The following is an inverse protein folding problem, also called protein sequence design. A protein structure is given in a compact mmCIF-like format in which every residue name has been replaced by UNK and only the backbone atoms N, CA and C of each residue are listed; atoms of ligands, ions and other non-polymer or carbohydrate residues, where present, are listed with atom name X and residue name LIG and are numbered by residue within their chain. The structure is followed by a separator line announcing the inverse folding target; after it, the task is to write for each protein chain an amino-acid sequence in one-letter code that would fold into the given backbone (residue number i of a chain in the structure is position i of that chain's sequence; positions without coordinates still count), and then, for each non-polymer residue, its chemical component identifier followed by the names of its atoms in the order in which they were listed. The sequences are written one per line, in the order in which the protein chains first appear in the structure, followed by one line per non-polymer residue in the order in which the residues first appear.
data_IF_175025063698
#
_entry.id   IF_175025063698
#
_cell.length_a   1.000
_cell.length_b   1.000
_cell.length_c   1.000
_cell.angle_alpha   90.00
_cell.angle_beta   90.00
_cell.angle_gamma   90.00
#
_symmetry.space_group_name_H-M   'P 1'
#
loop_
_entity.id
_entity.type
_entity.pdbx_description
1 polymer ?
#
# COMPACT_ATOMS: atom_id res chain seq x y z
N UNK A 1 21.93 -4.51 -7.07
CA UNK A 1 20.82 -5.30 -7.32
C UNK A 1 20.19 -3.54 -6.47
N UNK A 2 20.35 -3.46 -5.53
CA UNK A 2 19.13 -2.45 -4.68
C UNK A 2 18.85 -1.46 -5.08
N UNK A 3 20.03 -0.26 -5.67
CA UNK A 3 20.14 0.96 -6.37
C UNK A 3 19.10 0.29 -7.86
N UNK A 4 19.23 -0.85 -8.74
CA UNK A 4 18.42 -0.92 -9.60
C UNK A 4 16.86 -1.00 -9.09
N UNK A 5 16.79 -1.80 -8.27
CA UNK A 5 15.22 -1.76 -7.59
C UNK A 5 14.44 -0.96 -7.24
N UNK A 6 15.30 0.36 -6.22
CA UNK A 6 15.07 1.53 -6.23
C UNK A 6 14.45 2.21 -7.69
N UNK A 7 15.82 2.14 -8.32
CA UNK A 7 14.84 2.97 -9.41
C UNK A 7 13.74 2.74 -10.14
N UNK A 8 13.86 1.61 -10.28
CA UNK A 8 12.49 0.66 -11.21
C UNK A 8 11.19 0.86 -10.48
N UNK A 9 11.21 0.72 -8.94
CA UNK A 9 10.51 1.06 -8.24
C UNK A 9 9.69 1.89 -7.88
N UNK A 10 10.17 3.09 -8.19
CA UNK A 10 10.72 4.64 -7.54
C UNK A 10 9.04 5.00 -8.47
N UNK A 11 8.37 5.60 -7.17
CA UNK A 11 6.76 5.94 -7.79
C UNK A 11 6.62 6.82 -9.14
N UNK A 12 7.74 8.08 -8.78
CA UNK A 12 7.52 8.75 -10.08
C UNK A 12 8.15 8.50 -11.43
N UNK A 13 8.91 7.29 -11.49
CA UNK A 13 9.10 6.44 -12.66
C UNK A 13 8.17 5.31 -12.66
N UNK A 14 7.51 4.80 -12.45
CA UNK A 14 6.31 4.21 -12.45
C UNK A 14 4.87 5.20 -13.21
N UNK A 15 5.40 6.13 -12.06
CA UNK A 15 3.73 6.88 -12.95
C UNK A 15 4.16 8.09 -13.95
N UNK A 16 5.62 8.15 -14.35
CA UNK A 16 6.20 8.74 -15.57
C UNK A 16 5.48 8.19 -16.96
N UNK A 17 4.33 8.91 -17.86
CA UNK A 17 4.06 8.78 -18.46
C UNK A 17 5.24 8.63 -19.85
N UNK A 18 6.18 9.75 -19.97
CA UNK A 18 7.18 10.03 -20.62
C UNK A 18 8.30 8.88 -20.05
N UNK A 19 8.17 8.10 -19.35
CA UNK A 19 9.35 6.89 -19.17
C UNK A 19 8.23 5.33 -18.99
N UNK A 20 6.79 5.42 -19.59
CA UNK A 20 6.23 3.90 -19.23
C UNK A 20 6.90 2.74 -20.65
N UNK A 21 7.34 3.58 -21.55
CA UNK A 21 7.83 2.58 -22.67
C UNK A 21 8.85 2.12 -22.27
N UNK A 22 9.54 2.60 -21.28
CA UNK A 22 10.96 1.96 -21.34
C UNK A 22 11.04 1.58 -20.35
N UNK A 23 9.85 2.15 -19.24
CA UNK A 23 10.16 0.96 -18.05
C UNK A 23 8.85 -0.40 -17.80
N UNK A 24 8.55 -0.70 -19.23
CA UNK A 24 7.51 -1.93 -19.74
C UNK A 24 8.70 -2.15 -20.56
N UNK A 25 9.49 -1.77 -21.00
CA UNK A 25 10.57 -2.85 -21.94
C UNK A 25 11.57 -3.39 -20.93
N UNK A 26 11.85 -2.65 -19.61
CA UNK A 26 12.61 -2.56 -18.57
C UNK A 26 12.19 -4.12 -17.93
N UNK A 27 10.91 -4.49 -17.51
CA UNK A 27 9.63 -5.00 -17.05
C UNK A 27 9.81 -6.30 -17.86
N UNK A 28 10.02 -6.23 -18.98
CA UNK A 28 9.78 -7.18 -20.10
C UNK A 28 11.14 -8.47 -20.29
N UNK A 29 11.80 -7.51 -20.28
CA UNK A 29 13.88 -7.86 -20.09
C UNK A 29 13.46 -8.51 -18.57
N UNK A 30 12.83 -8.33 -17.63
CA UNK A 30 13.25 -8.90 -16.21
C UNK A 30 12.13 -10.61 -16.36
N UNK A 31 11.23 -9.88 -17.11
CA UNK A 31 10.18 -11.54 -17.01
C UNK A 31 10.80 -12.38 -17.74
N UNK A 32 11.68 -11.77 -18.99
CA UNK A 32 12.20 -12.61 -19.59
C UNK A 32 11.41 -13.66 -21.26
N UNK A 33 11.94 -14.63 -21.44
CA UNK A 33 11.14 -16.16 -22.20
C UNK A 33 10.95 -17.07 -21.46
N UNK A 34 9.55 -17.65 -21.43
CA UNK A 34 9.11 -18.41 -20.78
C UNK A 34 9.19 -17.90 -19.30
N UNK A 35 9.28 -16.64 -18.63
CA UNK A 35 9.27 -16.45 -17.20
C UNK A 35 10.63 -16.49 -16.70
N UNK A 36 11.48 -17.02 -17.09
CA UNK A 36 13.06 -17.83 -16.45
C UNK A 36 13.58 -16.24 -16.09
N UNK A 37 14.00 -15.16 -16.39
CA UNK A 37 14.45 -14.33 -15.77
C UNK A 37 13.78 -13.75 -14.43
N UNK A 38 12.26 -13.70 -14.16
CA UNK A 38 11.68 -12.82 -13.44
C UNK A 38 12.28 -14.08 -12.26
N UNK A 39 11.15 -15.49 -12.65
CA UNK A 39 12.14 -16.97 -11.88
C UNK A 39 13.00 -16.38 -10.78
N UNK A 40 13.42 -16.78 -11.93
CA UNK A 40 15.49 -16.84 -11.48
C UNK A 40 15.52 -15.49 -10.25
N UNK A 41 15.83 -14.22 -10.70
CA UNK A 41 15.96 -12.85 -10.16
C UNK A 41 14.78 -13.03 -8.67
N UNK A 42 13.29 -13.19 -8.72
CA UNK A 42 12.88 -13.16 -7.87
C UNK A 42 13.11 -14.33 -6.55
N UNK A 43 13.44 -15.52 -7.16
CA UNK A 43 14.34 -16.74 -6.46
C UNK A 43 15.38 -16.35 -5.53
N UNK A 44 16.52 -15.18 -6.15
CA UNK A 44 17.67 -15.05 -5.49
C UNK A 44 17.13 -13.98 -4.86
N UNK A 45 16.74 -12.79 -5.23
CA UNK A 45 15.94 -12.07 -3.73
C UNK A 45 15.22 -12.50 -2.71
N UNK A 46 14.30 -13.71 -2.78
CA UNK A 46 13.67 -14.86 -1.66
C UNK A 46 14.68 -15.28 -0.95
N UNK A 47 15.51 -15.70 -1.64
CA UNK A 47 16.68 -16.62 -0.86
C UNK A 47 17.79 -15.41 0.13
N UNK A 48 18.03 -14.18 -0.46
CA UNK A 48 18.62 -13.46 0.46
C UNK A 48 17.64 -12.91 1.73
N UNK A 49 16.13 -12.86 2.11
CA UNK A 49 15.04 -12.56 2.66
C UNK A 49 15.22 -14.14 3.72
N UNK A 50 15.40 -15.53 2.98
CA UNK A 50 15.03 -16.71 4.11
C UNK A 50 16.14 -16.39 5.10
N UNK A 51 17.33 -16.21 4.51
CA UNK A 51 18.37 -16.15 5.36
C UNK A 51 19.28 -15.09 6.88
N UNK A 52 17.97 -14.77 7.16
CA UNK A 52 17.92 -13.07 8.01
C UNK A 52 17.20 -14.05 9.26
N UNK A 53 17.96 -13.84 10.47
CA UNK A 53 17.68 -13.71 11.48
C UNK A 53 17.11 -13.15 11.78
N UNK A 54 16.55 -11.68 11.83
CA UNK A 54 15.70 -10.56 12.73
C UNK A 54 15.72 -9.85 11.16
N UNK A 55 14.38 -9.07 11.30
CA UNK A 55 14.07 -8.52 9.80
C UNK A 55 14.80 -6.46 10.48
N UNK A 56 15.61 -6.47 9.97
CA UNK A 56 15.80 -5.49 9.72
C UNK A 56 14.70 -4.22 8.96
N UNK A 57 14.80 -2.76 9.55
CA UNK A 57 14.22 -1.44 8.87
C UNK A 57 14.46 -1.81 7.27
N UNK A 58 15.93 -1.53 7.01
CA UNK A 58 16.25 -1.72 5.75
C UNK A 58 15.71 -3.44 5.37
N UNK A 59 16.27 -3.99 5.58
CA UNK A 59 15.77 -5.47 5.06
C UNK A 59 14.34 -5.74 5.03
N UNK A 60 13.38 -4.90 5.50
CA UNK A 60 11.92 -4.67 5.33
C UNK A 60 11.95 -3.62 3.88
N UNK A 61 12.30 -2.88 4.05
CA UNK A 61 12.25 -2.03 2.45
C UNK A 61 12.67 -2.68 1.55
N UNK A 62 13.68 -3.39 1.33
CA UNK A 62 14.32 -3.93 0.32
C UNK A 62 13.28 -5.14 -0.09
N UNK A 63 12.40 -5.82 1.38
CA UNK A 63 11.43 -6.56 0.82
C UNK A 63 10.47 -5.98 0.41
N UNK A 64 10.11 -4.83 0.54
CA UNK A 64 8.80 -4.06 0.10
C UNK A 64 8.85 -3.98 -1.51
N UNK A 65 10.27 -3.34 -1.67
CA UNK A 65 10.42 -3.01 -3.05
C UNK A 65 11.02 -4.21 -4.52
N UNK A 66 11.19 -5.57 -3.59
CA UNK A 66 11.04 -6.61 -4.34
C UNK A 66 9.53 -7.38 -4.62
N UNK A 67 8.70 -6.84 -3.42
CA UNK A 67 7.12 -7.32 -3.66
C UNK A 67 6.55 -6.06 -5.19
N UNK A 68 7.28 -4.96 -5.12
CA UNK A 68 6.63 -4.29 -6.26
C UNK A 68 7.63 -4.76 -7.48
N UNK A 69 8.54 -5.20 -7.31
CA UNK A 69 9.01 -6.12 -8.98
C UNK A 69 8.31 -6.58 -9.43
N UNK A 70 8.00 -7.94 -8.04
CA UNK A 70 7.30 -8.98 -8.23
C UNK A 70 5.87 -8.40 -9.18
N UNK A 71 5.13 -7.75 -8.97
CA UNK A 71 4.05 -7.13 -8.90
C UNK A 71 3.79 -6.60 -10.22
N UNK A 72 5.36 -5.41 -10.54
CA UNK A 72 5.16 -5.10 -12.03
C UNK A 72 5.35 -6.44 -13.35
N UNK A 73 6.67 -6.89 -12.86
CA UNK A 73 6.63 -8.15 -13.90
C UNK A 73 5.40 -8.59 -14.09
N UNK A 74 4.40 -9.06 -13.01
CA UNK A 74 3.24 -9.33 -13.74
C UNK A 74 2.30 -8.62 -14.54
N UNK A 75 2.00 -7.52 -13.72
CA UNK A 75 1.46 -6.19 -14.12
C UNK A 75 1.58 -5.81 -15.53
N UNK A 76 2.89 -6.01 -15.96
CA UNK A 76 3.50 -5.74 -16.89
C UNK A 76 3.36 -6.61 -18.29
N UNK A 77 3.25 -7.42 -18.06
CA UNK A 77 3.43 -8.89 -19.19
C UNK A 77 2.68 -9.64 -19.36
N UNK A 78 1.79 -9.33 -18.44
CA UNK A 78 0.36 -10.31 -18.42
C UNK A 78 -0.72 -9.70 -19.56
N UNK A 79 -1.12 -10.33 -20.22
CA UNK A 79 -2.64 -10.60 -21.08
C UNK A 79 -3.65 -11.69 -20.35
N UNK A 80 -3.55 -12.13 -19.37
CA UNK A 80 -4.76 -12.99 -18.77
C UNK A 80 -4.33 -13.29 -17.18
N UNK A 81 -5.23 -13.25 -16.19
CA UNK A 81 -5.52 -12.87 -15.09
C UNK A 81 -4.67 -14.32 -13.99
N UNK A 82 -3.83 -14.94 -14.68
CA UNK A 82 -3.28 -16.11 -14.03
C UNK A 82 -1.94 -16.31 -14.88
N UNK A 83 -0.84 -16.78 -14.02
CA UNK A 83 0.81 -16.79 -14.08
C UNK A 83 0.84 -18.01 -13.32
N UNK A 84 0.64 -19.10 -13.83
CA UNK A 84 0.89 -20.48 -12.95
C UNK A 84 2.49 -20.38 -12.49
N UNK A 85 3.46 -20.51 -13.74
CA UNK A 85 4.53 -20.46 -12.95
C UNK A 85 5.53 -19.31 -11.65
N UNK A 86 4.60 -18.47 -11.78
CA UNK A 86 4.92 -17.66 -10.63
C UNK A 86 3.73 -17.41 -9.00
N UNK A 87 3.06 -18.55 -8.98
CA UNK A 87 2.24 -19.01 -7.80
C UNK A 87 3.45 -19.55 -6.56
N UNK A 88 4.38 -20.56 -7.21
CA UNK A 88 5.49 -20.84 -5.76
C UNK A 88 6.30 -19.78 -6.08
N UNK A 89 6.32 -18.77 -6.45
CA UNK A 89 7.56 -17.27 -5.90
C UNK A 89 6.40 -16.61 -5.11
N UNK A 90 5.27 -16.19 -5.36
CA UNK A 90 4.53 -15.65 -3.99
C UNK A 90 4.22 -16.36 -2.67
N UNK A 91 3.93 -17.74 -3.08
CA UNK A 91 3.90 -18.64 -1.70
C UNK A 91 5.11 -18.37 -0.83
N UNK A 92 6.35 -18.32 -1.39
CA UNK A 92 7.53 -17.96 -0.77
C UNK A 92 7.55 -16.75 -0.16
N UNK A 93 7.35 -15.63 -0.95
CA UNK A 93 7.04 -14.23 -0.23
C UNK A 93 6.02 -14.40 0.98
N UNK A 94 5.01 -15.03 0.77
CA UNK A 94 4.00 -15.17 1.72
C UNK A 94 4.68 -15.48 3.27
N UNK A 95 5.01 -17.11 2.96
CA UNK A 95 5.97 -17.18 3.85
C UNK A 95 6.67 -16.57 4.52
N UNK A 96 7.72 -16.08 3.83
CA UNK A 96 8.83 -15.16 4.75
C UNK A 96 7.91 -13.74 5.00
N UNK A 97 7.30 -13.31 4.76
CA UNK A 97 6.15 -12.14 5.14
C UNK A 97 6.00 -12.51 6.85
N UNK A 98 5.01 -13.53 6.78
CA UNK A 98 4.52 -14.04 7.60
C UNK A 98 5.77 -14.76 8.91
N UNK A 99 6.53 -15.19 8.38
CA UNK A 99 7.91 -15.28 9.62
C UNK A 99 8.36 -13.81 9.56
N UNK A 100 8.50 -12.86 9.03
CA UNK A 100 8.89 -11.58 9.78
C UNK A 100 7.99 -10.62 10.82
N UNK A 101 6.47 -11.27 10.66
CA UNK A 101 5.62 -10.94 11.04
C UNK A 101 5.83 -11.36 12.67
N UNK A 102 6.02 -12.76 12.64
CA UNK A 102 6.22 -13.72 14.05
C UNK A 102 7.24 -13.28 14.49
N UNK A 103 8.41 -13.14 14.38
CA UNK A 103 9.34 -12.58 14.66
C UNK A 103 9.60 -11.18 15.23
N UNK A 104 8.97 -9.73 14.32
CA UNK A 104 8.57 -8.98 15.27
C UNK A 104 7.80 -8.74 16.07
N UNK A 105 6.82 -9.42 16.23
CA UNK A 105 5.60 -9.60 17.14
C UNK A 105 6.55 -10.45 18.38
N UNK A 106 7.02 -11.61 18.02
CA UNK A 106 7.88 -12.11 19.16
C UNK A 106 8.98 -11.14 20.01
N UNK A 107 9.87 -10.69 19.45
CA UNK A 107 10.77 -9.35 20.04
C UNK A 107 9.86 -7.84 20.73
N UNK A 108 8.81 -7.69 20.11
CA UNK A 108 7.89 -7.17 20.99
C UNK A 108 7.40 -7.68 22.08
N UNK A 109 6.89 -8.60 21.73
CA UNK A 109 6.01 -9.22 23.43
C UNK A 109 6.98 -9.70 24.08
N UNK A 110 8.92 -9.50 24.10
CA UNK A 110 9.75 -9.64 25.34
C UNK A 110 10.30 -8.06 25.64
N UNK A 111 9.77 -6.89 25.39
CA UNK A 111 10.11 -5.78 25.62
C UNK A 111 9.34 -4.95 26.38
N UNK A 112 8.99 -4.72 27.80
CA UNK A 112 7.87 -4.49 28.91
C UNK A 112 9.09 -2.72 29.28
N UNK A 113 8.52 -1.65 28.39
CA UNK A 113 8.45 -0.57 28.99
C UNK A 113 7.15 0.78 27.75
N UNK A 114 7.58 1.96 28.76
CA UNK A 114 6.69 2.49 28.45
C UNK A 114 6.69 3.72 27.25
N UNK A 115 7.56 3.28 26.38
CA UNK A 115 7.83 4.19 25.27
C UNK A 115 6.65 3.95 24.42
N UNK A 116 6.27 3.49 24.66
CA UNK A 116 4.49 3.06 23.90
C UNK A 116 4.08 4.40 23.60
N UNK A 117 3.71 5.52 23.91
CA UNK A 117 3.23 6.71 23.60
C UNK A 117 4.39 7.77 22.89
N UNK A 118 5.43 7.57 22.98
CA UNK A 118 6.03 8.64 22.37
C UNK A 118 6.34 8.31 21.10
N UNK A 119 6.69 7.09 20.62
CA UNK A 119 6.80 7.05 19.29
C UNK A 119 5.36 7.03 18.89
N UNK A 120 4.45 6.62 19.29
CA UNK A 120 3.13 7.18 18.83
C UNK A 120 2.55 8.16 18.32
N UNK A 121 2.82 9.04 19.31
CA UNK A 121 2.45 10.43 19.59
C UNK A 121 3.37 11.31 18.71
N UNK A 122 4.66 10.91 18.11
CA UNK A 122 5.38 11.84 17.47
C UNK A 122 4.90 11.28 15.84
N UNK A 123 4.56 10.22 15.30
CA UNK A 123 4.69 9.98 14.32
C UNK A 123 2.63 10.46 14.11
N UNK A 124 1.98 10.86 15.00
CA UNK A 124 0.84 11.19 14.91
C UNK A 124 0.71 12.69 14.50
N UNK A 125 1.48 13.26 14.30
CA UNK A 125 1.18 15.04 14.03
C UNK A 125 0.77 15.39 12.97
N UNK A 126 -0.08 14.83 11.59
CA UNK A 126 0.02 15.34 10.64
C UNK A 126 -1.36 14.10 9.88
N UNK A 127 -1.60 12.86 10.76
CA UNK A 127 -2.97 12.24 10.02
C UNK A 127 -3.04 11.62 11.17
N UNK A 128 -4.77 12.07 11.70
CA UNK A 128 -5.06 11.14 12.67
C UNK A 128 -5.42 9.35 12.63
N UNK A 129 -4.97 8.88 13.14
CA UNK A 129 -5.03 7.02 12.27
C UNK A 129 -6.65 6.65 12.39
N UNK A 130 -6.53 5.70 11.64
CA UNK A 130 -8.18 5.12 11.83
C UNK A 130 -8.29 4.86 13.12
N UNK A 131 -9.96 4.55 13.49
CA UNK A 131 -10.45 4.25 14.56
C UNK A 131 -10.74 5.53 14.88
N UNK A 132 -12.51 5.51 15.30
CA UNK A 132 -13.32 6.27 16.74
C UNK A 132 -14.14 7.48 15.92
N UNK A 133 -13.93 7.49 14.85
CA UNK A 133 -14.86 8.38 13.93
C UNK A 133 -16.84 7.89 13.92
N UNK A 134 -16.94 6.71 14.25
CA UNK A 134 -18.70 5.54 14.06
C UNK A 134 -18.27 4.29 14.14
N UNK A 135 -19.17 3.48 14.60
CA UNK A 135 -19.40 2.50 15.10
C UNK A 135 -18.15 1.24 14.29
N UNK A 136 -18.38 1.87 12.64
CA UNK A 136 -17.96 1.08 11.79
C UNK A 136 -16.43 1.50 11.45
N UNK A 137 -15.64 2.39 12.60
CA UNK A 137 -14.14 2.89 12.32
C UNK A 137 -13.06 2.43 13.35
N UNK A 138 -12.76 1.41 12.60
CA UNK A 138 -11.62 0.52 13.98
C UNK A 138 -9.85 0.35 13.69
N UNK A 139 -9.05 0.39 13.72
CA UNK A 139 -7.64 0.90 13.24
C UNK A 139 -7.07 -0.95 12.99
N UNK A 140 -8.03 -2.30 13.18
CA UNK A 140 -8.04 -3.48 12.63
C UNK A 140 -9.17 -3.25 11.76
N UNK A 141 -8.57 -3.71 9.77
CA UNK A 141 -9.56 -4.23 8.88
C UNK A 141 -10.21 -5.10 9.54
N UNK A 142 -10.01 -6.02 10.06
CA UNK A 142 -10.82 -7.05 10.01
C UNK A 142 -11.97 -6.57 11.27
N UNK A 143 -12.22 -6.11 11.94
CA UNK A 143 -13.35 -5.51 13.05
C UNK A 143 -14.14 -3.95 11.76
N UNK A 144 -13.58 -3.93 10.27
CA UNK A 144 -14.37 -3.24 9.35
C UNK A 144 -15.66 -3.93 8.85
N UNK A 145 -16.84 -3.40 8.76
CA UNK A 145 -18.10 -4.20 8.11
C UNK A 145 -17.96 -3.75 6.59
N UNK A 146 -17.46 -4.84 5.83
CA UNK A 146 -17.94 -4.17 3.88
C UNK A 146 -19.34 -3.29 4.07
N UNK A 147 -20.08 -3.47 4.56
CA UNK A 147 -21.42 -2.64 4.50
C UNK A 147 -21.13 -1.50 5.53
N UNK A 148 -21.85 -0.34 4.55
CA UNK A 148 -21.46 1.05 6.00
C UNK A 148 -22.52 0.52 6.89
N UNK A 149 -22.11 1.50 8.13
CA UNK A 149 -23.14 1.60 9.02
C UNK A 149 -24.15 2.42 8.93
N UNK A 150 -25.34 2.53 9.47
CA UNK A 150 -25.91 4.28 9.34
C UNK A 150 -25.13 5.44 10.38
N UNK A 151 -24.67 4.90 11.28
CA UNK A 151 -23.34 5.80 11.97
C UNK A 151 -22.07 6.42 11.32
N UNK A 152 -22.15 5.29 10.58
CA UNK A 152 -20.74 5.91 9.35
C UNK A 152 -21.56 6.91 7.95
N UNK A 153 -22.75 6.71 8.18
CA UNK A 153 -23.14 6.87 6.60
C UNK A 153 -23.33 8.46 7.02
N UNK A 154 -23.53 8.45 8.57
CA UNK A 154 -24.43 9.67 9.20
C UNK A 154 -22.88 10.92 9.82
N UNK A 155 -21.72 10.60 9.83
CA UNK A 155 -20.91 10.24 10.83
C UNK A 155 -20.24 12.34 10.00
N UNK A 156 -20.04 13.90 10.57
CA UNK A 156 -19.64 14.86 9.67
C UNK A 156 -18.09 14.65 9.94
N UNK A 157 -17.54 13.62 10.48
CA UNK A 157 -16.08 13.44 9.98
C UNK A 157 -15.68 12.69 9.26
N UNK A 158 -14.56 13.45 8.49
CA UNK A 158 -13.95 13.11 7.25
C UNK A 158 -13.24 11.46 7.64
N UNK A 159 -13.18 10.47 6.40
CA UNK A 159 -12.98 9.32 6.72
C UNK A 159 -11.56 9.11 6.69
N UNK A 160 -11.06 8.12 7.32
CA UNK A 160 -9.21 8.25 6.91
C UNK A 160 -8.90 7.69 5.82
N UNK A 161 -7.99 8.79 5.23
CA UNK A 161 -7.66 8.49 4.10
C UNK A 161 -5.77 8.26 3.78
N UNK A 162 -5.22 6.81 3.48
CA UNK A 162 -4.18 6.45 3.33
C UNK A 162 -3.33 7.61 3.09
N UNK A 163 -2.52 8.17 3.87
CA UNK A 163 -1.19 9.27 3.36
C UNK A 163 -0.52 8.66 1.78
N UNK A 164 -0.60 9.40 1.57
CA UNK A 164 0.82 9.10 -0.05
C UNK A 164 2.13 9.21 0.83
N UNK A 165 2.51 9.56 1.71
CA UNK A 165 4.11 9.48 2.11
C UNK A 165 4.34 8.17 3.24
N UNK A 166 4.83 6.79 3.00
CA UNK A 166 5.06 5.56 3.56
C UNK A 166 5.24 6.25 5.32
N UNK A 167 6.01 7.36 5.47
CA UNK A 167 6.22 7.67 6.85
C UNK A 167 5.40 8.12 7.54
N UNK A 168 4.24 8.01 6.94
CA UNK A 168 2.95 8.77 7.75
C UNK A 168 1.63 7.58 7.85
N UNK A 169 2.43 6.23 6.92
CA UNK A 169 1.09 5.32 7.05
C UNK A 169 1.17 4.79 8.47
N UNK A 170 0.00 4.65 8.83
CA UNK A 170 -0.59 4.21 10.30
C UNK A 170 0.24 2.13 10.55
N UNK A 171 -0.20 1.79 9.43
CA UNK A 171 0.24 0.34 9.22
C UNK A 171 1.68 0.67 7.84
N UNK A 172 2.46 -0.15 8.19
CA UNK A 172 3.42 -0.09 7.16
C UNK A 172 3.92 -2.07 6.62
N UNK A 173 4.90 -1.97 5.90
CA UNK A 173 4.73 -3.27 4.86
C UNK A 173 3.51 -3.76 4.23
N UNK A 174 3.56 -5.39 3.82
CA UNK A 174 2.88 -5.92 3.47
C UNK A 174 0.75 -5.72 3.58
N UNK A 175 1.17 -6.05 5.58
CA UNK A 175 -0.34 -5.72 6.00
C UNK A 175 -0.80 -4.41 5.59
N UNK A 176 0.20 -3.48 5.60
CA UNK A 176 -0.32 -2.00 5.32
C UNK A 176 -0.63 -2.12 4.19
N UNK A 177 -0.33 -2.63 3.27
CA UNK A 177 -0.65 -2.65 1.48
C UNK A 177 -2.13 -3.14 1.50
N UNK A 178 -2.13 -3.89 2.17
CA UNK A 178 -3.73 -4.52 2.40
C UNK A 178 -4.89 -3.44 3.16
N UNK A 179 -4.33 -2.88 4.27
CA UNK A 179 -5.09 -2.24 4.90
C UNK A 179 -5.39 -0.87 4.35
N UNK A 180 -4.35 -0.30 3.55
CA UNK A 180 -4.50 0.46 2.46
C UNK A 180 -5.28 0.56 1.24
N UNK A 181 -5.22 -0.40 0.80
CA UNK A 181 -6.08 -0.88 -0.19
C UNK A 181 -7.33 -1.40 0.14
N UNK A 182 -7.98 -1.83 1.14
CA UNK A 182 -8.80 -2.12 2.00
C UNK A 182 -9.37 -0.67 2.35
N UNK A 183 -9.23 0.06 2.53
CA UNK A 183 -9.95 1.45 2.81
C UNK A 183 -10.10 2.44 1.76
N UNK A 184 -9.12 2.41 0.59
CA UNK A 184 -9.41 3.05 -0.43
C UNK A 184 -10.53 2.26 -0.91
N UNK A 185 -10.66 1.30 -1.02
CA UNK A 185 -11.66 0.62 -2.00
C UNK A 185 -13.45 1.35 -0.94
N UNK A 186 -13.12 0.80 0.09
CA UNK A 186 -14.65 1.38 0.66
C UNK A 186 -14.23 2.98 0.71
N UNK A 187 -13.46 3.84 0.63
CA UNK A 187 -13.61 5.17 0.23
C UNK A 187 -14.62 5.24 -1.49
N UNK A 188 -14.22 4.72 -2.08
CA UNK A 188 -14.59 4.43 -2.99
C UNK A 188 -15.88 3.87 -3.58
N UNK A 189 -16.57 3.35 -2.62
CA UNK A 189 -18.05 2.43 -2.62
C UNK A 189 -18.64 3.23 -1.17
N UNK A 190 -18.39 3.42 -0.57
CA UNK A 190 -19.20 4.20 0.92
C UNK A 190 -19.27 5.55 0.23
N UNK A 191 -18.02 6.33 0.15
CA UNK A 191 -17.60 7.43 0.40
C UNK A 191 -18.61 8.02 -1.43
N UNK A 192 -19.07 7.55 -1.88
CA UNK A 192 -19.57 7.80 -3.20
C UNK A 192 -21.15 7.51 -3.05
N UNK A 193 -21.13 6.44 -1.48
CA UNK A 193 -23.07 6.67 -1.56
C UNK A 193 -23.05 7.91 0.04
N UNK A 194 -22.30 8.02 0.67
CA UNK A 194 -22.18 9.18 1.32
C UNK A 194 -23.06 10.60 0.71
N UNK A 195 -21.81 10.67 -0.13
CA UNK A 195 -22.00 12.00 -1.15
C UNK A 195 -23.09 12.31 -1.78
N UNK A 196 -23.50 11.17 -2.09
CA UNK A 196 -24.94 11.12 -3.02
C UNK A 196 -26.34 10.98 -2.41
N UNK A 197 -25.89 10.65 -0.41
CA UNK A 197 -27.27 10.85 0.36
C UNK A 197 -27.04 12.55 0.73
N UNK A 198 -25.92 13.08 0.80
CA UNK A 198 -25.69 14.62 1.52
C UNK A 198 -25.72 15.29 -0.20
N UNK A 199 -25.14 14.85 -1.37
CA UNK A 199 -25.10 15.78 -2.30
C UNK A 199 -26.67 16.33 -2.77
N UNK A 200 -27.60 15.29 -2.66
CA UNK A 200 -29.04 15.39 -2.77
C UNK A 200 -29.49 16.77 -1.63
N UNK A 201 -28.98 17.07 -1.04
CA UNK A 201 -28.89 18.18 0.29
C UNK A 201 -28.73 19.53 -0.62
N UNK A 202 -28.10 19.59 -1.12
CA UNK A 202 -27.46 20.95 -1.77
C UNK A 202 -27.10 21.11 -2.92
N UNK A 203 -28.57 21.17 -3.79
CA UNK A 203 -27.90 22.13 -5.43
C UNK A 203 -27.71 23.47 -4.88
N UNK A 204 -26.21 23.45 -6.05
CA UNK A 204 -25.54 24.81 -6.17
C UNK A 204 -24.57 24.79 -5.66
N UNK A 205 -22.97 25.06 -5.81
CA UNK A 205 -22.80 25.60 -7.00
C UNK A 205 -21.11 25.04 -7.33
N UNK A 206 -21.18 24.83 -8.58
CA UNK A 206 -19.45 24.37 -9.34
C UNK A 206 -18.91 25.60 -9.72
N UNK A 207 -17.35 25.40 -8.85
CA UNK A 207 -16.44 26.55 -9.53
C UNK A 207 -16.12 25.77 -10.37
N UNK A 208 -16.23 26.28 -11.75
CA UNK A 208 -16.03 26.29 -12.74
C UNK A 208 -14.52 27.23 -13.33
N UNK A 209 -13.37 27.35 -13.36
CA UNK A 209 -12.30 27.55 -13.85
C UNK A 209 -11.52 29.16 -13.36
N UNK A 210 -10.50 29.17 -12.69
CA UNK A 210 -10.12 30.78 -12.82
C UNK A 210 -8.58 30.56 -13.90
N UNK A 211 -8.96 30.72 -14.98
CA UNK A 211 -7.84 31.43 -15.93
C UNK A 211 -8.58 33.00 -16.03
N UNK A 212 -7.47 34.19 -16.61
CA UNK A 212 -8.02 35.74 -16.49
C UNK A 212 -7.61 36.22 -15.25
N UNK A 213 -6.52 36.92 -14.55
CA UNK A 213 -6.84 38.10 -14.64
C UNK A 213 -6.14 38.98 -15.57
N UNK A 214 -7.45 39.88 -15.81
CA UNK A 214 -6.56 40.91 -16.80
C UNK A 214 -6.59 42.02 -15.91
N UNK A 215 -5.81 43.02 -16.32
CA UNK A 215 -5.07 44.34 -16.03
C UNK A 215 -5.83 45.16 -14.76
N UNK A 216 -3.86 46.17 -14.45
CA UNK A 216 -4.48 47.16 -14.32
C UNK A 216 -2.73 47.81 -15.34
#
# INVERSE_FOLDING_TARGET
MLPFLEIITFPNVLESLVLEQAVGKIYNVLFGNTERRGIALLGFLINVFSNREQPTTETLNHFELSLVVYWQIIKLNSLAFTHEPFEPVAMRFAEIFKDFIRKTLWTFSKSPGPTWNVYFTILTLTAQPPGGRHDNDSTDICDVQIMPTFEEILSPQSEYLPAKDPRQWHIGGATGVLNRNFRLLRENTVGQLRDSIYGKKGEWVHPRKFGAISES
#
